data_IF_161485094154
#
_entry.id   IF_161485094154
#
_cell.length_a   1.000
_cell.length_b   1.000
_cell.length_c   1.000
_cell.angle_alpha   90.00
_cell.angle_beta   90.00
_cell.angle_gamma   90.00
#
_symmetry.space_group_name_H-M   'P 1'
#
loop_
_entity.id
_entity.type
_entity.pdbx_description
1 polymer ?
#
# COMPACT_ATOMS: atom_id res chain seq x y z
N UNK A 1 44.24 -16.48 33.82
CA UNK A 1 42.81 -17.29 34.37
C UNK A 1 41.93 -15.63 34.32
N UNK A 2 41.86 -14.32 34.95
CA UNK A 2 40.93 -13.61 35.25
C UNK A 2 40.72 -12.47 33.49
N UNK A 3 41.66 -12.67 33.13
CA UNK A 3 41.55 -12.21 31.69
C UNK A 3 40.48 -12.84 30.86
N UNK A 4 40.84 -13.89 30.64
CA UNK A 4 40.01 -15.22 29.77
C UNK A 4 38.54 -15.12 30.48
N UNK A 5 38.03 -14.96 31.63
CA UNK A 5 36.78 -15.41 31.91
C UNK A 5 36.25 -13.51 31.98
N UNK A 6 36.44 -12.71 32.09
CA UNK A 6 36.55 -11.68 31.63
C UNK A 6 35.82 -11.15 30.31
N UNK A 7 36.69 -11.95 29.20
CA UNK A 7 36.50 -11.87 27.73
C UNK A 7 35.31 -12.64 27.61
N UNK A 8 35.27 -13.78 28.14
CA UNK A 8 33.93 -14.80 28.12
C UNK A 8 32.29 -14.37 28.77
N UNK A 9 32.62 -13.79 29.78
CA UNK A 9 31.56 -12.82 30.34
C UNK A 9 31.12 -12.06 29.57
N UNK A 10 31.91 -11.18 28.93
CA UNK A 10 31.58 -9.80 28.23
C UNK A 10 31.04 -10.49 26.95
N UNK A 11 31.87 -11.39 26.13
CA UNK A 11 30.54 -12.17 24.99
C UNK A 11 29.36 -12.14 25.20
N UNK A 12 29.44 -13.15 26.44
CA UNK A 12 28.04 -13.58 27.04
C UNK A 12 26.96 -12.94 27.35
N UNK A 13 27.23 -11.63 27.80
CA UNK A 13 26.55 -10.22 28.05
C UNK A 13 26.17 -9.77 26.55
N UNK A 14 27.44 -9.42 25.71
CA UNK A 14 26.85 -8.64 24.51
C UNK A 14 25.71 -9.56 23.88
N UNK A 15 25.91 -10.95 23.57
CA UNK A 15 24.92 -12.18 23.24
C UNK A 15 23.50 -11.79 23.87
N UNK A 16 23.18 -11.74 25.10
CA UNK A 16 22.37 -11.70 25.80
C UNK A 16 21.66 -10.37 25.03
N UNK A 17 22.30 -9.23 25.59
CA UNK A 17 21.53 -7.80 25.12
C UNK A 17 21.07 -7.79 23.67
N UNK A 18 21.94 -8.25 22.65
CA UNK A 18 21.84 -8.89 21.36
C UNK A 18 20.27 -9.14 20.71
N UNK A 19 20.11 -10.69 21.84
CA UNK A 19 18.97 -11.16 21.94
C UNK A 19 17.77 -10.13 22.60
N UNK A 20 17.83 -9.47 23.52
CA UNK A 20 16.97 -8.76 24.60
C UNK A 20 16.69 -7.35 23.34
N UNK A 21 17.51 -6.75 22.37
CA UNK A 21 17.39 -6.13 21.01
C UNK A 21 16.13 -6.69 20.51
N UNK A 22 16.73 -7.52 19.49
CA UNK A 22 15.83 -8.28 18.88
C UNK A 22 14.04 -8.55 19.30
N UNK A 23 14.31 -9.29 20.56
CA UNK A 23 12.96 -9.27 20.74
C UNK A 23 12.19 -8.18 21.55
N UNK A 24 13.11 -6.50 21.92
CA UNK A 24 12.02 -5.81 22.37
C UNK A 24 11.95 -4.44 21.25
N UNK A 25 12.74 -4.51 20.46
CA UNK A 25 12.66 -3.43 19.44
C UNK A 25 11.34 -3.48 18.48
N UNK A 26 10.67 -3.21 18.55
CA UNK A 26 9.34 -3.26 17.82
C UNK A 26 9.65 -3.20 16.06
N UNK A 27 9.02 -3.97 15.70
CA UNK A 27 9.20 -3.65 13.65
C UNK A 27 8.71 -2.67 13.00
N UNK A 28 7.98 -2.05 14.05
CA UNK A 28 7.18 -1.11 13.12
C UNK A 28 7.53 0.37 13.84
N UNK A 29 9.51 0.52 13.69
CA UNK A 29 9.82 1.55 14.18
C UNK A 29 10.10 2.15 12.72
N UNK A 30 10.51 3.34 12.62
CA UNK A 30 10.97 4.33 11.57
C UNK A 30 12.40 4.04 11.16
N UNK A 31 12.83 3.71 11.69
CA UNK A 31 14.29 2.75 10.94
C UNK A 31 14.38 1.61 9.95
N UNK A 32 13.50 0.59 10.76
CA UNK A 32 13.37 -0.41 9.87
C UNK A 32 12.47 0.16 8.70
N UNK A 33 11.36 0.94 8.64
CA UNK A 33 10.63 1.19 7.78
C UNK A 33 11.85 1.75 6.93
N UNK A 34 12.60 2.71 7.00
CA UNK A 34 13.42 2.82 6.35
C UNK A 34 13.76 1.88 5.43
N UNK A 35 14.66 1.09 6.33
CA UNK A 35 15.55 -0.22 5.89
C UNK A 35 14.72 -0.71 4.61
N UNK A 36 13.48 -1.20 5.32
CA UNK A 36 12.67 -1.68 4.41
C UNK A 36 12.52 -0.51 3.11
N UNK A 37 12.03 0.20 3.13
CA UNK A 37 11.84 1.55 1.77
C UNK A 37 13.12 1.31 0.35
N UNK A 38 14.03 1.64 1.44
CA UNK A 38 15.35 1.39 0.45
C UNK A 38 15.81 0.34 0.15
N UNK A 39 15.25 -1.14 0.80
CA UNK A 39 15.37 -2.18 -0.02
C UNK A 39 14.45 -2.28 -1.03
N UNK A 40 13.69 -2.28 -1.08
CA UNK A 40 12.25 -1.96 -2.38
C UNK A 40 13.15 -1.07 -3.13
N UNK A 41 13.81 -0.25 -3.07
CA UNK A 41 14.42 0.60 -4.45
C UNK A 41 15.68 -0.09 -5.02
N UNK A 42 16.71 -0.74 -3.90
CA UNK A 42 17.56 -1.47 -4.44
C UNK A 42 17.55 -2.57 -4.81
N UNK A 43 16.10 -3.21 -4.84
CA UNK A 43 16.02 -4.52 -5.58
C UNK A 43 15.34 -4.06 -6.52
N UNK A 44 14.68 -3.04 -6.73
CA UNK A 44 13.83 -2.83 -8.03
C UNK A 44 14.75 -2.13 -9.28
N UNK A 45 16.09 -1.62 -8.41
CA UNK A 45 17.30 -1.32 -9.22
C UNK A 45 17.94 -1.53 -10.47
N UNK A 46 17.82 -3.40 -9.56
CA UNK A 46 18.53 -4.21 -10.63
C UNK A 46 17.79 -5.37 -11.42
N UNK A 47 16.28 -4.77 -11.42
CA UNK A 47 15.63 -5.73 -12.50
C UNK A 47 14.79 -4.77 -13.29
N UNK A 48 15.05 -4.71 -14.59
CA UNK A 48 14.30 -3.95 -15.20
C UNK A 48 12.41 -4.92 -15.87
N UNK A 49 11.62 -4.11 -15.19
CA UNK A 49 10.25 -5.24 -14.82
C UNK A 49 9.44 -5.50 -15.54
N UNK A 50 9.21 -6.81 -15.57
CA UNK A 50 8.23 -7.41 -17.02
C UNK A 50 6.92 -7.02 -16.33
N UNK A 51 6.56 -6.79 -17.19
CA UNK A 51 5.31 -6.27 -16.93
C UNK A 51 4.42 -7.28 -15.70
N UNK A 52 3.62 -7.24 -14.47
CA UNK A 52 2.51 -7.88 -13.77
C UNK A 52 1.90 -7.60 -15.17
N UNK A 53 0.59 -8.74 -14.90
CA UNK A 53 -0.69 -8.70 -14.99
C UNK A 53 -1.51 -7.38 -14.45
N UNK A 54 -2.13 -6.57 -15.15
CA UNK A 54 -3.01 -5.24 -14.79
C UNK A 54 -3.87 -5.87 -14.75
N UNK A 55 -4.55 -6.47 -13.28
CA UNK A 55 -5.61 -7.21 -12.54
C UNK A 55 -6.64 -5.87 -12.33
N UNK A 56 -5.87 -4.91 -11.88
CA UNK A 56 -5.98 -3.77 -11.39
C UNK A 56 -6.46 -2.44 -11.84
N UNK A 57 -7.13 -1.62 -11.65
CA UNK A 57 -7.38 -0.18 -12.98
C UNK A 57 -7.79 0.73 -11.64
N UNK A 58 -6.96 1.63 -12.18
CA UNK A 58 -8.20 2.96 -10.99
C UNK A 58 -8.73 4.41 -12.27
N UNK A 59 -9.20 4.71 -12.10
CA UNK A 59 -10.63 5.36 -12.65
C UNK A 59 -10.77 6.74 -11.96
N UNK A 60 -10.31 7.89 -12.69
CA UNK A 60 -9.65 9.04 -11.41
C UNK A 60 -10.08 10.15 -11.93
N UNK A 61 -10.65 10.80 -11.03
CA UNK A 61 -11.22 12.23 -10.90
C UNK A 61 -9.52 13.25 -10.70
N UNK A 62 -8.99 13.72 -12.26
CA UNK A 62 -7.98 14.27 -12.43
C UNK A 62 -8.41 15.74 -12.66
N UNK A 63 -7.14 16.66 -13.17
CA UNK A 63 -7.09 17.89 -13.28
C UNK A 63 -8.26 18.59 -13.99
N UNK A 64 -8.46 17.79 -15.00
CA UNK A 64 -9.21 18.07 -16.35
C UNK A 64 -10.78 17.82 -16.16
N UNK A 65 -11.32 17.13 -14.81
CA UNK A 65 -12.28 16.73 -14.14
C UNK A 65 -13.20 17.94 -14.50
N UNK A 66 -12.68 19.10 -13.31
CA UNK A 66 -13.33 19.79 -12.60
C UNK A 66 -13.86 20.72 -13.71
N UNK A 67 -13.23 21.17 -14.94
CA UNK A 67 -13.74 22.01 -15.89
C UNK A 67 -14.51 20.97 -17.58
N UNK A 68 -14.26 20.14 -17.04
CA UNK A 68 -14.86 18.75 -18.40
C UNK A 68 -16.16 19.05 -18.64
N UNK A 69 -17.44 18.88 -19.59
CA UNK A 69 -18.28 19.55 -20.44
C UNK A 69 -18.57 18.11 -19.70
N UNK A 70 -18.41 16.93 -19.45
CA UNK A 70 -19.25 15.47 -19.26
C UNK A 70 -19.23 15.68 -17.69
N UNK A 71 -19.31 16.42 -16.96
CA UNK A 71 -19.03 16.24 -15.76
C UNK A 71 -20.17 17.64 -15.29
N UNK A 72 -20.32 18.52 -16.26
CA UNK A 72 -21.26 19.60 -16.73
C UNK A 72 -21.09 20.51 -15.83
N UNK A 73 -20.00 20.74 -15.20
CA UNK A 73 -19.66 21.72 -14.35
C UNK A 73 -20.21 21.74 -12.76
N UNK A 74 -20.64 20.63 -12.76
CA UNK A 74 -21.62 19.74 -11.29
C UNK A 74 -20.55 20.31 -10.11
N UNK A 75 -20.75 20.58 -8.95
CA UNK A 75 -20.44 20.28 -7.89
C UNK A 75 -20.56 18.83 -7.08
N UNK A 76 -19.39 17.88 -6.58
CA UNK A 76 -19.17 16.52 -6.48
C UNK A 76 -20.14 15.61 -5.66
N UNK A 77 -20.99 16.91 -5.55
CA UNK A 77 -21.98 16.61 -4.05
C UNK A 77 -23.61 16.07 -4.90
N UNK A 78 -23.56 16.83 -6.51
CA UNK A 78 -24.00 16.32 -7.19
C UNK A 78 -23.77 15.24 -8.27
N UNK A 79 -22.86 14.91 -7.88
CA UNK A 79 -22.21 13.45 -9.24
C UNK A 79 -23.09 11.95 -8.90
N UNK A 80 -24.11 12.17 -8.51
CA UNK A 80 -24.90 10.96 -8.81
C UNK A 80 -25.38 10.50 -9.80
N UNK A 81 -25.68 11.39 -10.59
CA UNK A 81 -25.81 11.08 -12.34
C UNK A 81 -24.56 10.71 -12.89
N UNK A 82 -23.35 11.14 -12.75
CA UNK A 82 -22.21 10.95 -13.27
C UNK A 82 -21.78 9.11 -12.74
N UNK A 83 -21.94 9.19 -11.53
CA UNK A 83 -21.50 7.60 -10.89
C UNK A 83 -22.65 6.80 -11.30
N UNK A 84 -23.63 7.12 -11.55
CA UNK A 84 -24.57 6.22 -12.21
C UNK A 84 -24.40 6.16 -13.64
N UNK A 85 -23.95 6.56 -14.40
CA UNK A 85 -23.21 6.68 -15.71
C UNK A 85 -22.35 5.80 -15.78
N UNK A 86 -21.15 6.15 -15.02
CA UNK A 86 -20.06 5.55 -15.00
C UNK A 86 -19.95 3.89 -14.36
N UNK A 87 -21.03 3.39 -13.48
CA UNK A 87 -21.58 2.67 -13.00
C UNK A 87 -21.81 1.35 -14.03
N UNK A 88 -23.29 2.14 -14.61
CA UNK A 88 -23.97 1.33 -15.59
C UNK A 88 -22.76 0.50 -17.00
N UNK A 89 -21.93 2.11 -17.58
CA UNK A 89 -21.01 1.53 -18.36
C UNK A 89 -19.76 0.22 -18.03
N UNK A 90 -19.25 0.31 -16.41
CA UNK A 90 -18.37 -0.26 -16.01
C UNK A 90 -18.75 -2.05 -15.52
N UNK A 91 -20.46 -2.02 -15.40
CA UNK A 91 -21.00 -3.09 -15.31
C UNK A 91 -21.15 -3.75 -16.70
N UNK A 92 -21.68 -2.88 -17.84
CA UNK A 92 -21.88 -3.37 -19.29
C UNK A 92 -20.93 -3.79 -19.56
N UNK A 93 -19.48 -3.12 -19.05
CA UNK A 93 -18.15 -4.03 -19.44
C UNK A 93 -17.24 -5.21 -18.63
N UNK A 94 -18.45 -5.98 -18.41
CA UNK A 94 -18.28 -6.81 -17.22
C UNK A 94 -16.94 -6.77 -16.27
N UNK A 95 -17.21 -5.40 -15.59
CA UNK A 95 -15.68 -5.20 -14.96
C UNK A 95 -15.73 -6.53 -13.12
N UNK A 96 -15.25 -6.49 -12.70
CA UNK A 96 -15.04 -8.11 -11.97
C UNK A 96 -15.55 -7.02 -10.37
N UNK A 97 -15.11 -6.00 -10.43
CA UNK A 97 -15.92 -5.42 -9.07
C UNK A 97 -15.33 -3.84 -9.18
N UNK A 98 -16.31 -2.76 -8.89
CA UNK A 98 -15.77 -1.56 -8.48
C UNK A 98 -15.87 -0.93 -6.90
N UNK A 99 -15.07 -0.44 -6.93
CA UNK A 99 -14.91 0.14 -5.41
C UNK A 99 -14.73 1.79 -5.66
N UNK A 100 -15.47 2.61 -4.80
CA UNK A 100 -15.24 3.66 -5.04
C UNK A 100 -14.84 4.13 -3.53
N UNK A 101 -13.45 5.05 -3.72
CA UNK A 101 -12.57 5.42 -2.96
C UNK A 101 -13.21 7.39 -2.58
N UNK A 102 -14.43 7.23 -2.07
CA UNK A 102 -14.82 8.54 -1.46
C UNK A 102 -16.05 8.14 -0.93
N UNK A 103 -15.94 8.67 0.22
CA UNK A 103 -17.49 9.25 1.62
C UNK A 103 -18.67 9.59 0.93
N UNK A 104 -18.98 8.87 0.36
CA UNK A 104 -20.32 9.22 -0.19
C UNK A 104 -21.68 9.78 0.91
N UNK A 105 -21.64 10.30 1.83
CA UNK A 105 -22.06 10.51 3.10
C UNK A 105 -23.27 11.22 2.80
N UNK A 106 -23.38 12.27 1.73
CA UNK A 106 -24.52 13.37 1.28
C UNK A 106 -25.22 12.07 -0.10
N UNK A 107 -26.76 12.46 -0.18
CA UNK A 107 -27.56 12.24 -0.97
C UNK A 107 -27.66 13.45 -1.59
N UNK A 108 -26.94 13.42 -3.23
CA UNK A 108 -27.59 14.51 -3.91
C UNK A 108 -29.12 15.07 -4.07
N UNK A 109 -29.97 13.97 -3.80
CA UNK A 109 -31.06 14.14 -3.42
C UNK A 109 -31.66 15.08 -2.25
N UNK A 110 -30.91 15.47 -1.69
CA UNK A 110 -31.20 16.25 -0.72
C UNK A 110 -30.71 17.84 -1.20
N UNK A 111 -30.46 17.88 -2.29
CA UNK A 111 -30.17 19.15 -3.00
C UNK A 111 -30.51 19.47 -4.07
N UNK A 112 -31.36 18.48 -4.76
CA UNK A 112 -32.10 18.68 -5.83
C UNK A 112 -32.76 17.16 -5.90
N UNK A 113 -34.29 17.06 -5.82
CA UNK A 113 -34.79 15.73 -5.55
C UNK A 113 -35.60 15.37 -7.05
N UNK A 114 -34.93 14.12 -6.76
CA UNK A 114 -34.54 12.76 -7.80
C UNK A 114 -33.34 12.70 -8.46
N UNK A 115 -32.31 13.33 -7.99
CA UNK A 115 -31.26 13.30 -8.73
C UNK A 115 -30.25 12.04 -8.47
N UNK A 116 -30.50 11.25 -7.07
CA UNK A 116 -29.77 9.98 -7.46
C UNK A 116 -30.39 8.91 -7.91
N UNK A 117 -31.53 9.33 -8.39
CA UNK A 117 -32.56 7.92 -9.03
C UNK A 117 -31.50 6.80 -9.75
N UNK A 118 -31.07 7.87 -11.20
CA UNK A 118 -30.14 6.29 -11.57
C UNK A 118 -29.32 6.14 -11.16
N UNK A 119 -28.73 6.95 -10.12
CA UNK A 119 -27.51 5.87 -9.24
C UNK A 119 -27.79 4.89 -8.40
N UNK A 120 -29.20 4.67 -7.83
CA UNK A 120 -30.03 4.03 -6.69
C UNK A 120 -29.94 3.22 -7.62
N UNK A 121 -31.08 3.05 -8.81
CA UNK A 121 -30.91 1.85 -10.08
C UNK A 121 -29.67 1.25 -9.78
N UNK A 122 -28.62 1.67 -10.26
CA UNK A 122 -27.55 1.35 -10.49
C UNK A 122 -27.18 0.42 -9.37
N UNK A 123 -26.90 1.25 -8.50
CA UNK A 123 -26.02 0.22 -7.29
C UNK A 123 -26.97 -0.85 -7.05
N UNK A 124 -28.61 -0.93 -7.11
CA UNK A 124 -29.37 -2.00 -7.09
C UNK A 124 -29.08 -2.87 -8.15
N UNK A 125 -28.60 -2.68 -9.23
CA UNK A 125 -28.37 -3.60 -10.27
C UNK A 125 -27.58 -3.69 -10.51
N UNK A 126 -26.47 -3.91 -9.81
CA UNK A 126 -24.70 -4.00 -9.73
C UNK A 126 -24.05 -4.22 -8.41
N UNK A 127 -25.09 -4.02 -7.49
CA UNK A 127 -24.55 -4.29 -5.85
C UNK A 127 -23.81 -5.31 -5.46
N UNK A 128 -24.24 -6.46 -5.97
CA UNK A 128 -22.73 -7.31 -5.73
C UNK A 128 -21.41 -7.44 -6.34
N UNK A 129 -21.31 -6.37 -7.32
CA UNK A 129 -20.14 -5.91 -7.90
C UNK A 129 -19.30 -4.85 -7.07
N UNK A 130 -20.23 -3.68 -6.38
CA UNK A 130 -19.93 -2.37 -5.83
C UNK A 130 -19.71 -2.44 -4.63
N UNK A 131 -18.41 -1.59 -4.26
CA UNK A 131 -18.21 -1.22 -2.85
C UNK A 131 -18.30 0.24 -2.64
N UNK A 132 -18.41 0.63 -1.52
CA UNK A 132 -19.05 2.29 -1.25
C UNK A 132 -17.65 2.13 -0.30
N UNK A 133 -17.16 3.31 -0.15
CA UNK A 133 -16.56 3.78 0.71
C UNK A 133 -17.07 4.30 2.25
N UNK A 134 -16.63 3.77 2.93
CA UNK A 134 -16.84 4.18 4.43
C UNK A 134 -15.88 4.54 5.66
N UNK A 135 -16.00 5.61 5.65
CA UNK A 135 -15.09 5.90 7.71
C UNK A 135 -15.62 5.01 8.78
N UNK A 136 -14.75 5.39 9.61
CA UNK A 136 -14.93 4.81 11.01
C UNK A 136 -16.48 5.19 11.85
N UNK A 137 -16.57 6.49 11.40
CA UNK A 137 -17.30 7.18 12.62
C UNK A 137 -18.79 7.46 10.97
N UNK A 138 -18.63 7.84 9.93
CA UNK A 138 -19.48 8.32 8.80
C UNK A 138 -19.65 7.02 7.86
N UNK A 139 -20.63 6.62 7.22
CA UNK A 139 -21.52 5.33 6.17
C UNK A 139 -22.22 6.10 4.88
N UNK A 140 -22.47 6.10 4.22
CA UNK A 140 -22.66 6.43 2.99
C UNK A 140 -23.98 6.81 3.04
N UNK A 141 -24.39 7.34 2.10
CA UNK A 141 -26.08 8.10 2.53
C UNK A 141 -27.33 6.64 2.87
N UNK A 142 -28.00 7.19 3.28
CA UNK A 142 -29.09 5.70 3.78
C UNK A 142 -29.69 5.70 2.60
N UNK A 143 -30.08 6.31 1.80
CA UNK A 143 -30.55 5.95 -0.16
C UNK A 143 -29.32 4.92 -0.90
N UNK A 144 -28.60 5.40 -0.53
CA UNK A 144 -27.01 4.23 -1.52
C UNK A 144 -27.38 3.26 -0.82
N UNK A 145 -27.32 2.71 0.90
CA UNK A 145 -27.36 1.75 1.46
C UNK A 145 -28.58 1.03 1.57
N UNK A 146 -29.79 1.49 0.76
CA UNK A 146 -31.21 1.35 0.80
C UNK A 146 -31.11 0.15 -0.44
N UNK A 147 -30.31 0.67 -1.64
CA UNK A 147 -30.26 0.82 -2.83
C UNK A 147 -29.40 -0.27 -3.04
N UNK A 148 -28.10 -0.47 -1.78
CA UNK A 148 -27.63 -1.74 -1.61
C UNK A 148 -28.69 -3.05 -1.02
N UNK A 149 -29.36 -3.08 -0.41
CA UNK A 149 -30.28 -3.85 -0.01
C UNK A 149 -29.56 -3.59 2.03
N UNK A 150 -28.85 -2.62 2.51
CA UNK A 150 -27.84 -3.07 3.38
C UNK A 150 -26.78 -3.81 3.42
N UNK A 151 -25.96 -4.60 2.27
CA UNK A 151 -25.37 -5.32 2.44
C UNK A 151 -23.90 -4.84 2.72
N UNK A 152 -23.84 -5.20 4.26
CA UNK A 152 -22.35 -4.55 4.75
C UNK A 152 -21.08 -5.36 4.17
N UNK A 153 -21.43 -6.33 3.03
CA UNK A 153 -20.01 -6.74 2.11
C UNK A 153 -19.89 -5.71 0.98
N UNK A 154 -20.84 -4.79 0.73
CA UNK A 154 -20.87 -3.42 -0.04
C UNK A 154 -20.27 -2.75 0.57
N UNK A 155 -19.96 -2.17 1.63
CA UNK A 155 -18.55 -1.17 2.97
C UNK A 155 -17.44 -1.55 2.62
N UNK A 156 -15.92 -0.76 2.26
CA UNK A 156 -14.98 -0.79 2.75
C UNK A 156 -14.84 0.49 3.18
N UNK A 157 -13.57 0.34 4.22
CA UNK A 157 -13.14 1.59 5.21
C UNK A 157 -12.13 1.47 3.88
N UNK A 158 -12.49 3.41 4.29
CA UNK A 158 -11.31 4.61 3.18
C UNK A 158 -9.63 4.67 4.30
N UNK A 159 -9.81 4.30 5.67
CA UNK A 159 -8.44 4.48 6.37
C UNK A 159 -7.39 3.51 5.66
N UNK A 160 -6.45 4.48 5.78
CA UNK A 160 -4.76 3.92 5.74
C UNK A 160 -4.24 4.81 6.90
N UNK A 161 -3.79 3.27 7.50
CA UNK A 161 -3.13 3.55 8.76
C UNK A 161 -1.67 3.45 8.41
N UNK A 162 -0.90 4.63 8.73
CA UNK A 162 0.29 5.13 8.75
C UNK A 162 1.49 4.48 9.71
N UNK A 163 2.08 4.10 9.65
CA UNK A 163 3.71 3.90 10.33
C UNK A 163 4.13 4.92 11.50
N UNK A 164 4.79 4.69 12.60
CA UNK A 164 4.93 5.83 13.23
C UNK A 164 5.63 6.74 12.40
N UNK A 165 6.34 7.01 11.06
CA UNK A 165 7.08 8.06 10.38
C UNK A 165 6.25 8.41 9.64
N UNK A 166 4.71 7.75 9.65
CA UNK A 166 3.96 8.27 8.56
C UNK A 166 3.93 7.83 7.18
N UNK A 167 4.23 7.14 7.08
CA UNK A 167 4.41 6.05 6.14
C UNK A 167 3.92 5.09 5.95
N UNK A 168 2.86 4.60 4.92
CA UNK A 168 1.91 3.60 4.74
C UNK A 168 2.89 2.29 4.09
N UNK A 169 2.53 1.33 4.87
CA UNK A 169 3.56 -0.02 4.48
C UNK A 169 2.86 -1.08 4.82
N UNK A 170 1.80 -1.00 5.79
CA UNK A 170 0.80 -2.33 6.08
C UNK A 170 -0.67 -2.37 5.48
N UNK A 171 -1.24 -2.77 5.03
CA UNK A 171 -3.09 -2.98 4.29
C UNK A 171 -3.33 -4.00 5.40
N UNK A 172 -4.14 -3.30 6.39
CA UNK A 172 -4.95 -4.56 7.13
C UNK A 172 -6.26 -4.74 6.26
N UNK A 173 -6.55 -6.16 6.06
CA UNK A 173 -7.46 -6.58 5.34
C UNK A 173 -8.90 -6.41 6.09
N UNK A 174 -8.96 -6.23 7.69
CA UNK A 174 -9.85 -5.79 7.86
C UNK A 174 -9.80 -5.28 9.38
N UNK A 175 -10.82 -4.26 9.71
CA UNK A 175 -10.81 -3.63 11.21
C UNK A 175 -12.09 -3.81 12.14
N UNK A 176 -11.51 -3.83 13.40
CA UNK A 176 -12.57 -4.07 14.81
C UNK A 176 -13.55 -2.78 14.30
N UNK A 177 -14.57 -3.06 14.25
CA UNK A 177 -15.39 -1.79 14.13
C UNK A 177 -16.03 -1.49 15.67
N UNK A 178 -15.10 -0.20 16.39
CA UNK A 178 -15.06 -0.12 18.07
C UNK A 178 -16.49 0.80 17.91
N UNK A 179 -17.59 1.09 16.76
CA UNK A 179 -18.76 1.73 16.96
C UNK A 179 -19.97 0.47 17.08
N UNK A 180 -19.83 -0.82 16.14
CA UNK A 180 -20.41 -2.51 16.09
C UNK A 180 -20.09 -3.16 17.58
N UNK A 181 -19.51 -3.36 17.90
CA UNK A 181 -19.00 -3.84 19.29
C UNK A 181 -17.81 -4.30 18.55
N UNK A 182 -16.78 -5.28 20.01
CA UNK A 182 -14.95 -5.56 19.36
C UNK A 182 -15.76 -7.17 18.08
N UNK A 183 -16.48 -7.43 18.07
CA UNK A 183 -16.57 -8.33 17.26
C UNK A 183 -16.83 -8.43 16.21
N UNK A 184 -17.20 -7.51 15.52
CA UNK A 184 -17.42 -6.87 14.13
C UNK A 184 -16.27 -6.43 12.75
N UNK A 185 -15.93 -7.56 12.23
CA UNK A 185 -14.49 -7.47 11.38
C UNK A 185 -15.46 -6.43 10.49
N UNK A 186 -14.93 -5.12 10.32
CA UNK A 186 -14.98 -4.32 8.67
C UNK A 186 -14.09 -4.80 7.75
N UNK A 187 -13.85 -4.77 6.80
CA UNK A 187 -13.10 -4.98 5.74
C UNK A 187 -12.80 -3.57 5.04
N UNK A 188 -11.46 -3.53 4.94
CA UNK A 188 -11.09 -2.01 4.19
C UNK A 188 -11.22 -2.33 2.75
N UNK A 189 -11.46 -1.15 1.68
CA UNK A 189 -11.70 -1.24 0.88
C UNK A 189 -11.15 -1.85 -0.17
N UNK A 190 -9.73 -2.50 0.25
CA UNK A 190 -9.68 -3.54 -1.33
C UNK A 190 -9.73 -4.90 -0.89
N UNK A 191 -9.98 -4.98 0.51
CA UNK A 191 -10.48 -6.17 0.95
C UNK A 191 -12.08 -6.63 0.83
N UNK A 192 -12.89 -5.46 0.75
CA UNK A 192 -13.95 -5.65 0.07
C UNK A 192 -14.26 -5.81 -1.22
N UNK A 193 -13.61 -5.20 -2.29
CA UNK A 193 -13.61 -4.90 -3.50
C UNK A 193 -12.74 -6.52 -4.07
N UNK A 194 -11.51 -6.94 -3.37
CA UNK A 194 -11.40 -8.56 -3.72
C UNK A 194 -12.37 -9.18 -3.85
N UNK A 195 -13.32 -9.10 -2.24
CA UNK A 195 -14.36 -10.16 -1.94
C UNK A 195 -15.30 -10.13 -3.25
N UNK A 196 -15.77 -8.74 -3.40
CA UNK A 196 -16.88 -9.11 -4.51
C UNK A 196 -16.10 -9.39 -5.73
N UNK A 197 -14.99 -9.38 -6.05
CA UNK A 197 -14.37 -10.06 -7.68
C UNK A 197 -14.44 -11.58 -7.16
N UNK A 198 -14.86 -12.22 -6.06
CA UNK A 198 -14.73 -13.31 -5.51
C UNK A 198 -13.26 -13.89 -5.36
N UNK A 199 -12.31 -13.02 -5.51
CA UNK A 199 -10.88 -12.95 -4.61
C UNK A 199 -10.63 -12.81 -3.14
N UNK A 200 -10.00 -13.66 -2.45
CA UNK A 200 -9.39 -13.36 -1.18
C UNK A 200 -9.84 -14.49 -0.24
N UNK A 201 -10.50 -15.77 -0.47
CA UNK A 201 -10.69 -16.87 0.16
C UNK A 201 -9.01 -17.37 1.00
N UNK A 202 -8.37 -16.61 0.61
CA UNK A 202 -6.69 -17.58 1.57
C UNK A 202 -5.44 -15.99 1.90
N UNK A 203 -6.26 -14.73 2.11
CA UNK A 203 -5.59 -13.73 2.27
C UNK A 203 -5.21 -13.63 3.65
N UNK A 204 -4.14 -13.12 4.13
CA UNK A 204 -3.71 -12.95 5.34
C UNK A 204 -4.37 -11.62 5.80
N UNK A 205 -4.51 -11.77 7.70
CA UNK A 205 -5.02 -10.77 7.69
C UNK A 205 -4.94 -9.56 7.38
N UNK A 206 -3.35 -8.89 6.81
CA UNK A 206 -2.83 -7.71 6.57
C UNK A 206 -1.69 -8.28 5.33
N UNK A 207 -1.68 -7.31 4.43
CA UNK A 207 -0.79 -7.27 3.16
C UNK A 207 0.45 -5.87 3.42
N UNK A 208 1.84 -6.85 3.69
CA UNK A 208 2.76 -5.40 3.40
C UNK A 208 3.08 -5.57 1.59
N UNK A 209 2.66 -5.04 1.06
CA UNK A 209 2.94 -4.82 -0.47
C UNK A 209 4.40 -4.55 -0.61
N UNK A 210 4.90 -5.57 -1.78
CA UNK A 210 6.51 -5.59 -2.38
C UNK A 210 6.33 -4.93 -3.40
N UNK A 211 5.70 -3.90 -4.05
CA UNK A 211 5.58 -3.12 -5.16
C UNK A 211 6.99 -3.11 -6.54
N UNK A 212 7.13 -3.49 -7.28
CA UNK A 212 7.95 -3.68 -7.88
C UNK A 212 8.16 -2.05 -9.08
N UNK A 213 7.19 -1.77 -9.11
CA UNK A 213 6.71 -0.18 -9.37
C UNK A 213 6.02 0.82 -8.41
N UNK A 214 6.27 2.48 -8.93
CA UNK A 214 5.81 3.24 -8.24
C UNK A 214 4.36 3.20 -8.35
N UNK A 215 3.06 3.01 -7.44
CA UNK A 215 2.01 3.07 -7.35
C UNK A 215 0.97 3.65 -8.55
N UNK A 216 1.37 5.22 -8.83
CA UNK A 216 0.93 5.82 -9.91
C UNK A 216 1.64 5.23 -11.18
N UNK A 217 1.88 4.54 -11.59
CA UNK A 217 2.71 3.69 -12.65
C UNK A 217 1.07 2.40 -12.96
N UNK A 218 0.21 2.15 -11.99
CA UNK A 218 -1.03 1.29 -12.24
C UNK A 218 -1.44 2.20 -13.32
N UNK A 219 -2.06 1.10 -14.09
CA UNK A 219 -2.76 1.70 -15.13
C UNK A 219 -4.43 2.70 -14.64
N UNK A 220 -4.32 3.57 -15.28
CA UNK A 220 -5.12 5.08 -14.84
C UNK A 220 -5.52 5.12 -15.98
N UNK A 221 -7.25 5.49 -15.87
CA UNK A 221 -8.24 6.55 -16.81
C UNK A 221 -8.39 7.45 -16.11
N UNK A 222 -8.47 8.72 -16.89
CA UNK A 222 -9.80 9.69 -16.42
C UNK A 222 -10.80 9.28 -16.40
N UNK A 223 -11.90 9.81 -15.39
CA UNK A 223 -13.42 9.84 -16.08
C UNK A 223 -14.03 10.53 -17.11
N UNK A 224 -13.49 11.53 -17.27
CA UNK A 224 -14.25 12.24 -18.58
C UNK A 224 -13.79 11.58 -19.65
N UNK A 225 -12.44 10.41 -19.86
CA UNK A 225 -12.63 10.09 -20.96
C UNK A 225 -13.18 8.87 -21.22
N UNK A 226 -13.56 8.30 -19.76
CA UNK A 226 -14.02 7.23 -20.22
C UNK A 226 -15.53 7.17 -19.86
N UNK A 227 -16.43 8.22 -19.58
CA UNK A 227 -17.78 8.46 -19.92
C UNK A 227 -17.71 9.10 -21.23
N UNK A 228 -16.90 9.85 -21.89
CA UNK A 228 -16.98 10.21 -23.27
C UNK A 228 -17.05 8.55 -24.36
N UNK A 229 -16.58 7.96 -23.77
CA UNK A 229 -15.94 6.27 -24.51
C UNK A 229 -17.27 5.46 -24.23
N UNK A 230 -17.55 5.54 -23.06
CA UNK A 230 -19.26 4.87 -22.61
C UNK A 230 -20.50 5.55 -23.42
N UNK A 231 -20.53 6.61 -24.15
CA UNK A 231 -21.25 7.10 -24.86
C UNK A 231 -21.14 6.89 -26.62
N UNK A 232 -19.71 6.72 -27.11
CA UNK A 232 -19.52 7.26 -28.35
C UNK A 232 -18.93 5.52 -29.00
N UNK A 233 -18.20 4.98 -27.77
CA UNK A 233 -17.68 3.64 -28.65
C UNK A 233 -17.50 2.47 -26.78
N UNK A 234 -18.97 2.23 -26.51
CA UNK A 234 -18.72 1.33 -25.74
C UNK A 234 -17.61 -0.26 -25.53
N UNK A 235 -17.71 -0.90 -26.89
CA UNK A 235 -17.04 -1.73 -27.14
C UNK A 235 -15.80 -1.70 -26.52
N UNK A 236 -14.78 -0.06 -26.72
CA UNK A 236 -14.11 0.23 -26.46
C UNK A 236 -13.55 0.04 -24.81
N UNK A 237 -14.52 0.63 -24.18
CA UNK A 237 -15.29 0.85 -22.51
C UNK A 237 -14.46 -0.99 -22.15
N UNK A 238 -15.17 -1.52 -22.80
CA UNK A 238 -15.57 -3.36 -22.79
C UNK A 238 -14.17 -3.99 -22.85
N UNK A 239 -13.32 -3.70 -23.87
CA UNK A 239 -12.24 -4.12 -24.11
C UNK A 239 -10.72 -3.94 -22.85
N UNK A 240 -11.57 -2.83 -22.50
CA UNK A 240 -10.59 -2.00 -21.47
C UNK A 240 -10.57 -2.68 -19.89
N UNK A 241 -12.03 -2.92 -19.66
CA UNK A 241 -12.27 -3.04 -18.18
C UNK A 241 -12.72 -4.39 -17.91
N UNK A 242 -13.39 -4.96 -19.01
CA UNK A 242 -13.58 -6.73 -18.83
C UNK A 242 -12.70 -7.48 -17.96
N UNK A 243 -13.40 -8.12 -16.68
CA UNK A 243 -12.95 -8.83 -15.99
C UNK A 243 -11.65 -8.00 -14.67
N UNK A 244 -11.72 -6.79 -14.86
CA UNK A 244 -10.50 -5.96 -14.20
C UNK A 244 -11.74 -5.23 -12.29
N UNK A 245 -10.48 -4.75 -11.36
CA UNK A 245 -10.69 -4.87 -10.26
C UNK A 245 -10.62 -2.68 -10.96
N UNK A 246 -11.85 -2.54 -10.59
CA UNK A 246 -11.75 -0.71 -10.98
C UNK A 246 -12.03 -0.12 -10.06
N UNK A 247 -10.51 1.02 -9.36
CA UNK A 247 -10.55 1.56 -7.99
C UNK A 247 -11.56 2.98 -8.85
N UNK A 248 -12.20 3.57 -8.15
CA UNK A 248 -12.48 5.20 -8.49
C UNK A 248 -12.25 5.89 -7.63
N UNK A 249 -11.79 6.94 -7.55
CA UNK A 249 -10.73 7.87 -6.76
C UNK A 249 -10.35 9.33 -7.24
N UNK A 250 -9.99 10.42 -6.53
CA UNK A 250 -9.49 11.17 -6.29
C UNK A 250 -7.80 11.17 -6.55
N UNK A 251 -7.40 12.01 -7.79
CA UNK A 251 -6.08 12.28 -8.13
C UNK A 251 -5.70 13.55 -7.84
N UNK A 252 -6.53 14.22 -7.83
CA UNK A 252 -6.28 15.63 -7.60
C UNK A 252 -4.81 16.43 -6.76
N UNK A 253 -4.19 16.95 -7.05
CA UNK A 253 -2.88 17.38 -6.28
C UNK A 253 -3.11 17.50 -4.92
N UNK A 254 -4.27 18.26 -4.32
CA UNK A 254 -4.85 18.90 -3.63
C UNK A 254 -5.31 18.02 -2.46
N UNK A 255 -5.84 16.98 -2.96
CA UNK A 255 -6.44 16.14 -2.14
C UNK A 255 -5.85 14.66 -1.74
N UNK A 256 -6.09 14.19 -0.20
CA UNK A 256 -5.93 12.89 0.14
C UNK A 256 -4.06 11.82 -0.57
N UNK A 257 -3.14 12.79 -0.06
CA UNK A 257 -2.30 12.43 -0.38
C UNK A 257 -1.58 11.50 0.67
N UNK A 258 -1.18 10.40 0.18
CA UNK A 258 -0.21 9.76 1.85
C UNK A 258 1.05 9.38 1.42
N UNK A 259 1.90 9.14 2.33
CA UNK A 259 3.16 8.81 1.91
C UNK A 259 3.01 7.33 1.62
N UNK A 260 3.87 6.48 0.60
CA UNK A 260 3.95 5.11 0.33
C UNK A 260 5.16 4.51 0.54
N UNK A 261 5.39 3.48 1.11
CA UNK A 261 6.88 2.42 1.13
C UNK A 261 7.57 2.72 -0.45
N UNK A 262 6.79 2.55 -1.26
CA UNK A 262 7.11 2.78 -2.52
C UNK A 262 8.04 3.96 -3.20
N UNK A 263 7.80 4.77 -1.88
CA UNK A 263 8.76 6.43 -2.04
C UNK A 263 9.73 6.80 -2.87
N UNK A 264 10.71 5.48 -2.98
CA UNK A 264 11.81 5.73 -3.72
C UNK A 264 12.23 5.41 -5.22
N UNK A 265 10.88 4.59 -5.35
CA UNK A 265 10.68 3.55 -7.04
C UNK A 265 10.77 4.86 -7.76
N UNK A 266 11.02 4.72 -8.84
CA UNK A 266 11.23 5.30 -9.93
C UNK A 266 9.65 5.61 -10.39
N UNK A 267 8.76 7.18 -10.80
CA UNK A 267 7.81 7.06 -11.34
C UNK A 267 8.10 6.63 -12.41
N UNK A 268 6.26 6.38 -13.09
CA UNK A 268 6.47 5.55 -14.00
C UNK A 268 6.84 6.56 -15.44
N UNK A 269 7.40 6.22 -16.54
CA UNK A 269 7.73 7.08 -17.78
C UNK A 269 6.01 7.97 -18.14
N UNK A 270 5.96 8.88 -18.41
CA UNK A 270 4.41 9.72 -18.63
C UNK A 270 4.77 8.77 -20.61
N UNK A 271 3.05 8.42 -20.31
CA UNK A 271 2.45 8.01 -21.69
C UNK A 271 2.31 8.86 -22.28
N UNK A 272 2.71 8.93 -23.71
CA UNK A 272 2.33 9.96 -24.88
C UNK A 272 0.95 9.97 -24.51
N UNK A 273 0.58 10.94 -24.29
CA UNK A 273 -1.15 11.38 -24.51
C UNK A 273 -1.05 11.53 -25.84
N UNK A 274 -0.50 11.79 -26.79
CA UNK A 274 -0.56 12.39 -28.37
C UNK A 274 -1.82 11.86 -29.53
N UNK A 275 -1.99 10.66 -29.28
CA UNK A 275 -2.95 10.07 -30.01
C UNK A 275 -4.47 10.09 -29.79
N UNK A 276 -4.89 11.00 -29.92
CA UNK A 276 -6.55 10.90 -29.81
C UNK A 276 -6.82 11.08 -30.89
N UNK A 277 -7.20 9.77 -31.55
CA UNK A 277 -7.95 10.35 -32.83
C UNK A 277 -9.57 8.71 -32.91
N UNK A 278 -10.87 9.14 -32.56
CA UNK A 278 -11.41 8.05 -32.51
C UNK A 278 -11.85 8.36 -30.09
N UNK A 279 -12.13 7.33 -30.04
CA UNK A 279 -12.81 6.83 -28.60
C UNK A 279 -10.95 6.16 -28.12
N UNK A 280 -10.10 6.61 -27.77
CA UNK A 280 -9.51 5.82 -27.49
C UNK A 280 -9.00 6.29 -25.89
N UNK A 281 -8.18 5.36 -25.16
CA UNK A 281 -8.28 5.51 -23.86
C UNK A 281 -7.04 5.57 -23.15
N UNK A 282 -6.69 6.76 -23.12
CA UNK A 282 -5.16 7.07 -22.73
C UNK A 282 -4.76 6.69 -21.03
N UNK A 283 -3.74 6.12 -20.45
CA UNK A 283 -3.38 5.86 -19.81
C UNK A 283 -2.79 7.29 -19.23
N UNK A 284 -3.23 7.72 -18.27
CA UNK A 284 -2.43 8.83 -17.07
C UNK A 284 -1.15 8.46 -16.68
N UNK A 285 -0.51 9.02 -17.31
CA UNK A 285 0.73 9.44 -16.28
C UNK A 285 1.14 9.61 -15.17
N UNK A 286 1.68 9.21 -14.60
CA UNK A 286 2.24 9.99 -13.08
C UNK A 286 2.70 11.76 -13.01
N UNK A 287 1.79 12.24 -11.81
CA UNK A 287 1.68 13.32 -11.63
C UNK A 287 2.72 14.28 -10.93
N UNK A 288 3.04 14.73 -11.87
CA UNK A 288 4.50 15.80 -11.75
C UNK A 288 5.10 16.06 -10.49
N UNK A 289 3.58 16.35 -9.42
CA UNK A 289 3.81 17.30 -8.14
C UNK A 289 3.77 17.25 -7.34
N UNK A 290 4.62 15.97 -6.75
CA UNK A 290 5.53 15.36 -5.66
C UNK A 290 5.59 13.88 -5.70
N UNK A 291 7.27 13.29 -5.98
CA UNK A 291 7.61 12.37 -5.96
C UNK A 291 7.04 11.36 -4.66
N UNK A 292 6.80 12.05 -3.77
CA UNK A 292 7.43 11.22 -2.11
C UNK A 292 5.92 10.91 -1.69
N UNK A 293 4.37 11.77 -2.27
CA UNK A 293 3.89 11.46 -1.80
C UNK A 293 2.52 10.80 -2.99
N UNK A 294 0.90 10.04 -2.64
CA UNK A 294 0.46 9.11 -3.46
C UNK A 294 -0.79 9.82 -3.30
N UNK A 295 -2.26 9.91 -4.23
CA UNK A 295 -3.55 9.47 -3.86
C UNK A 295 -3.27 8.18 -3.36
N UNK A 296 -4.48 8.53 -2.41
CA UNK A 296 -5.12 7.74 -1.74
C UNK A 296 -5.46 6.29 -2.27
N UNK A 297 -6.44 6.42 -3.31
CA UNK A 297 -7.23 5.73 -4.14
C UNK A 297 -5.72 4.82 -4.87
N UNK A 298 -4.56 5.09 -4.74
CA UNK A 298 -3.42 4.19 -5.70
C UNK A 298 -2.87 3.28 -4.58
N UNK A 299 -3.01 3.85 -3.27
CA UNK A 299 -2.38 2.55 -2.41
C UNK A 299 -3.74 1.73 -2.08
N UNK A 300 -5.05 1.84 -1.88
CA UNK A 300 -6.13 0.42 -2.02
C UNK A 300 -6.03 -0.24 -3.36
N UNK A 301 -5.57 0.25 -4.23
CA UNK A 301 -5.62 -0.37 -6.13
C UNK A 301 -4.32 -1.15 -5.13
N UNK A 302 -2.92 -1.12 -5.00
CA UNK A 302 -1.63 -1.15 -4.77
C UNK A 302 -2.15 -2.51 -3.52
N UNK A 303 -2.65 -2.44 -3.03
CA UNK A 303 -2.96 -3.85 -1.83
C UNK A 303 -3.64 -4.76 -2.44
N UNK A 304 -4.65 -4.18 -3.50
CA UNK A 304 -5.28 -5.22 -4.16
C UNK A 304 -4.67 -5.93 -5.09
N UNK A 305 -4.19 -5.08 -6.03
CA UNK A 305 -3.00 -5.73 -6.68
C UNK A 305 -1.86 -6.89 -6.04
N UNK A 306 -1.27 -6.24 -5.06
CA UNK A 306 -0.19 -7.23 -4.49
C UNK A 306 -1.28 -8.42 -3.73
N UNK A 307 -2.65 -8.29 -3.83
CA UNK A 307 -3.30 -9.43 -2.81
C UNK A 307 -3.52 -10.51 -4.42
N UNK A 308 -3.73 -9.87 -5.56
CA UNK A 308 -4.14 -10.51 -6.64
C UNK A 308 -2.79 -11.27 -7.01
N UNK A 309 -1.73 -10.62 -7.27
CA UNK A 309 -0.57 -11.10 -7.99
C UNK A 309 0.64 -12.01 -6.76
N UNK A 310 0.23 -12.18 -5.12
CA UNK A 310 0.94 -12.33 -4.73
C UNK A 310 2.39 -11.28 -4.30
N UNK A 311 2.44 -10.88 -4.81
CA UNK A 311 3.94 -9.37 -4.81
C UNK A 311 3.93 -8.86 -3.01
N UNK A 312 3.25 -9.44 -1.87
CA UNK A 312 3.35 -8.99 -0.55
C UNK A 312 4.12 -9.88 0.00
N UNK A 313 4.90 -9.36 1.09
CA UNK A 313 6.23 -9.95 2.36
C UNK A 313 5.19 -10.28 3.56
N UNK A 314 6.22 -11.20 4.06
CA UNK A 314 5.74 -11.50 5.61
C UNK A 314 6.84 -11.16 6.21
N UNK A 315 6.72 -10.36 7.17
CA UNK A 315 8.02 -9.70 8.12
C UNK A 315 8.19 -11.16 8.71
N UNK A 316 9.41 -11.39 9.05
CA UNK A 316 10.21 -12.51 9.98
C UNK A 316 9.93 -12.69 11.48
N UNK A 317 9.45 -13.71 11.66
CA UNK A 317 8.79 -14.34 12.84
C UNK A 317 10.02 -13.68 14.17
N UNK A 318 9.44 -13.21 15.03
CA UNK A 318 10.46 -12.83 16.33
C UNK A 318 11.48 -13.35 17.14
N UNK A 319 11.41 -14.96 16.98
CA UNK A 319 12.53 -15.20 17.27
C UNK A 319 14.03 -15.52 15.95
N UNK A 320 13.41 -15.42 14.47
CA UNK A 320 14.77 -14.87 13.78
C UNK A 320 15.18 -14.04 13.77
N UNK A 321 14.32 -12.89 14.12
CA UNK A 321 14.89 -11.94 14.43
C UNK A 321 16.29 -11.56 15.83
N UNK A 322 15.61 -12.19 16.79
CA UNK A 322 16.65 -12.67 17.78
C UNK A 322 17.99 -13.27 17.68
N UNK A 323 17.67 -14.22 16.27
CA UNK A 323 18.72 -15.45 16.16
C UNK A 323 20.01 -14.40 15.20
N UNK A 324 19.58 -13.23 14.85
CA UNK A 324 20.36 -12.56 14.00
C UNK A 324 20.92 -11.45 14.53
N UNK A 325 20.04 -10.79 15.61
CA UNK A 325 20.62 -10.12 16.69
C UNK A 325 21.65 -10.86 17.31
N UNK A 326 22.01 -12.22 17.71
CA UNK A 326 22.91 -12.70 18.57
C UNK A 326 23.95 -12.86 17.45
N UNK A 327 23.33 -13.07 16.69
CA UNK A 327 24.93 -13.54 15.26
C UNK A 327 25.76 -12.56 15.45
N UNK A 328 24.77 -11.12 14.93
CA UNK A 328 25.66 -9.98 15.08
C UNK A 328 26.44 -9.50 16.10
N UNK A 329 25.43 -9.58 17.41
CA UNK A 329 26.01 -9.11 18.59
C UNK A 329 27.60 -9.85 19.29
N UNK A 330 27.08 -11.06 18.69
CA UNK A 330 28.95 -11.78 18.76
C UNK A 330 29.84 -11.56 17.95
N UNK A 331 29.70 -11.21 16.45
CA UNK A 331 30.65 -10.59 15.66
C UNK A 331 31.23 -9.38 16.22
N UNK A 332 30.39 -8.43 16.69
CA UNK A 332 30.61 -7.06 17.50
C UNK A 332 30.87 -7.28 18.58
N UNK A 333 31.28 -8.13 19.25
CA UNK A 333 31.89 -8.88 20.65
C UNK A 333 33.40 -9.03 20.00
N UNK A 334 33.19 -10.06 19.34
CA UNK A 334 34.91 -10.51 18.26
C UNK A 334 35.18 -9.03 18.03
N UNK A 335 34.56 -8.76 16.89
CA UNK A 335 35.24 -7.22 16.46
C UNK A 335 36.10 -6.63 17.42
N UNK A 336 35.46 -5.89 18.87
CA UNK A 336 35.63 -4.72 19.45
C UNK A 336 36.69 -5.40 20.37
N UNK A 337 36.51 -6.92 20.76
CA UNK A 337 37.93 -7.39 21.43
C UNK A 337 39.12 -7.72 20.70
N UNK A 338 39.35 -8.06 19.45
CA UNK A 338 40.55 -8.95 18.79
C UNK A 338 40.97 -7.62 17.25
N UNK A 339 39.88 -6.82 17.26
CA UNK A 339 40.49 -6.27 16.15
C UNK A 339 40.98 -4.61 16.60
N UNK A 340 41.60 -4.00 15.80
CA UNK A 340 42.10 -2.71 15.72
C UNK A 340 40.95 -1.20 15.46
N UNK A 341 40.45 -0.66 16.33
CA UNK A 341 39.53 0.34 16.20
C UNK A 341 39.12 0.31 14.54
N UNK A 342 39.78 0.80 13.37
CA UNK A 342 39.70 0.89 12.23
C UNK A 342 39.50 -0.24 11.63
N UNK A 343 39.89 -1.51 11.78
CA UNK A 343 39.68 -2.48 11.24
C UNK A 343 38.08 -3.22 12.24
N UNK A 344 37.85 -2.83 13.18
CA UNK A 344 36.73 -2.85 13.49
C UNK A 344 35.29 -2.18 13.27
N UNK A 345 35.96 -0.96 12.86
CA UNK A 345 35.00 0.13 12.46
C UNK A 345 34.39 -0.29 10.65
N UNK A 346 35.65 -0.60 10.04
CA UNK A 346 35.34 -1.25 8.78
C UNK A 346 34.29 -2.56 8.58
N UNK A 347 34.62 -3.21 9.34
CA UNK A 347 33.89 -4.64 9.50
C UNK A 347 32.32 -4.42 9.58
N UNK A 348 32.32 -3.69 10.80
CA UNK A 348 30.77 -2.97 11.32
C UNK A 348 30.04 -2.66 9.77
N UNK A 349 30.64 -1.89 9.19
CA UNK A 349 30.07 -1.05 8.21
C UNK A 349 29.63 -2.06 6.71
N UNK A 350 30.51 -2.86 6.50
CA UNK A 350 30.39 -4.02 5.66
C UNK A 350 29.47 -5.17 6.48
N UNK A 351 29.55 -5.33 7.19
CA UNK A 351 28.77 -6.38 7.64
C UNK A 351 27.10 -6.10 7.75
N UNK A 352 26.82 -4.61 8.44
CA UNK A 352 25.43 -3.81 8.17
C UNK A 352 25.39 -3.52 6.97
N UNK A 353 26.29 -2.83 5.61
CA UNK A 353 25.70 -3.41 4.46
C UNK A 353 25.16 -4.94 3.81
N UNK A 354 25.78 -5.84 4.00
CA UNK A 354 25.08 -7.67 4.32
C UNK A 354 23.89 -7.84 4.55
N UNK A 355 23.93 -6.69 5.34
CA UNK A 355 22.44 -7.07 6.41
C UNK A 355 21.30 -6.39 5.55
N UNK A 356 21.99 -5.12 5.20
CA UNK A 356 20.65 -4.39 4.37
C UNK A 356 20.15 -5.13 3.00
N UNK A 357 22.07 -5.78 2.23
CA UNK A 357 21.61 -6.64 1.15
C UNK A 357 20.70 -7.74 1.25
N UNK A 358 20.81 -8.63 1.95
CA UNK A 358 19.94 -9.68 2.53
C UNK A 358 18.69 -9.13 2.75
N UNK A 359 18.24 -8.05 3.52
CA UNK A 359 17.51 -7.54 3.12
C UNK A 359 16.34 -7.56 2.28
N UNK A 360 17.06 -6.86 1.42
CA UNK A 360 16.70 -6.41 0.19
C UNK A 360 16.15 -7.66 -0.94
N UNK A 361 17.26 -8.94 -0.59
CA UNK A 361 17.31 -10.05 -1.01
C UNK A 361 16.16 -11.17 -1.15
N UNK A 362 15.64 -11.02 0.56
CA UNK A 362 15.03 -11.41 1.24
C UNK A 362 13.54 -11.02 0.56
N UNK A 363 13.36 -10.17 -0.22
CA UNK A 363 12.21 -9.28 -0.23
C UNK A 363 11.56 -10.25 -1.77
N UNK A 364 12.65 -10.75 -2.48
CA UNK A 364 12.20 -11.56 -3.44
C UNK A 364 11.94 -12.83 -3.10
N UNK A 365 12.07 -13.49 -1.97
CA UNK A 365 11.34 -14.27 -0.89
C UNK A 365 9.93 -14.02 -1.05
N UNK A 366 9.75 -13.26 -0.72
CA UNK A 366 7.97 -12.88 0.13
C UNK A 366 8.55 -12.34 1.75
N UNK A 367 9.90 -12.40 1.93
CA UNK A 367 10.37 -11.97 3.32
C UNK A 367 10.82 -10.80 3.89
N UNK A 368 10.19 -10.06 4.94
CA UNK A 368 10.95 -8.72 5.25
C UNK A 368 11.76 -9.17 6.56
N UNK A 369 12.76 -8.63 6.45
CA UNK A 369 14.10 -9.26 7.42
C UNK A 369 14.15 -7.84 8.53
N UNK A 370 13.78 -7.30 9.34
CA UNK A 370 13.93 -5.89 9.70
C UNK A 370 15.00 -5.82 10.12
N UNK A 371 15.90 -4.98 9.49
CA UNK A 371 17.70 -4.89 9.67
C UNK A 371 18.26 -3.91 10.98
N UNK A 372 16.88 -3.31 11.70
CA UNK A 372 17.97 -2.18 12.56
C UNK A 372 18.46 -2.83 13.78
N UNK A 373 17.18 -3.62 14.40
CA UNK A 373 17.84 -4.11 16.00
C UNK A 373 18.76 -4.81 15.48
N UNK A 374 19.47 -5.97 14.44
CA UNK A 374 20.89 -6.60 14.17
C UNK A 374 21.79 -5.51 13.93
N UNK A 375 21.76 -4.74 13.15
CA UNK A 375 22.84 -3.30 13.24
C UNK A 375 23.11 -2.67 14.22
N UNK A 376 21.85 -2.47 14.91
CA UNK A 376 22.34 -1.45 16.40
C UNK A 376 23.30 -2.60 17.20
N UNK A 377 22.80 -4.00 17.21
CA UNK A 377 23.48 -4.94 18.03
C UNK A 377 24.93 -4.92 17.96
N UNK A 378 25.02 -5.48 16.84
CA UNK A 378 26.64 -5.27 15.91
C UNK A 378 27.26 -3.85 16.47
N UNK A 379 26.87 -2.87 16.29
CA UNK A 379 27.31 -1.78 16.70
C UNK A 379 27.21 -1.39 18.44
N UNK A 380 26.70 -1.50 19.15
CA UNK A 380 26.71 -1.49 20.42
C UNK A 380 27.59 -2.43 20.89
N UNK A 381 27.34 -3.51 20.34
CA UNK A 381 28.66 -4.63 21.06
C UNK A 381 29.73 -4.71 20.78
N UNK A 382 29.89 -4.35 19.49
CA UNK A 382 31.45 -3.27 19.01
C UNK A 382 32.29 -2.61 20.23
N UNK A 383 31.30 -1.74 20.19
CA UNK A 383 31.65 -0.05 21.05
C UNK A 383 32.02 -0.73 22.60
N UNK A 384 31.10 -1.92 22.86
CA UNK A 384 31.28 -1.94 24.18
C UNK A 384 32.17 -3.07 25.12
N UNK A 385 32.34 -3.56 23.96
CA UNK A 385 33.56 -4.84 23.91
C UNK A 385 34.88 -4.12 23.70
N UNK A 386 34.89 -2.97 22.75
CA UNK A 386 36.48 -2.61 22.31
C UNK A 386 36.59 -1.54 24.05
N UNK A 387 35.34 -0.77 24.79
CA UNK A 387 35.66 -0.40 25.60
C UNK A 387 36.08 -1.30 26.67
N UNK A 388 35.49 -2.26 26.95
CA UNK A 388 35.96 -3.21 28.24
C UNK A 388 37.27 -3.64 28.19
N UNK A 389 37.89 -4.00 26.65
CA UNK A 389 39.04 -3.98 26.38
C UNK A 389 40.13 -3.39 26.91
N UNK A 390 39.83 -2.11 27.07
CA UNK A 390 41.02 -0.71 27.08
C UNK A 390 40.66 -0.70 29.09
N UNK A 391 39.33 -1.20 29.27
CA UNK A 391 39.03 -0.84 31.01
C UNK A 391 39.97 -1.69 31.92
N UNK A 392 40.44 -2.67 31.57
CA UNK A 392 40.97 -4.12 31.84
C UNK A 392 41.63 -4.66 30.93
#
# INVERSE_FOLDING_TARGET
MQRQSITALTIVACVTFSILLGIFIPRDNSLDGWFFDTALWARNSQVSGAGARDDVVVLALDQRSPSAPELRNLPRALFSPIWAETLNGLGQADAAAVAFDFLLSFSSGQFKAGHDREFQKALFRYGDRVVLGRSAGTLPAKSYLAALRFDPTALGLLELLPDTDGVIREFPLSHGDKNAGDDVAVRSLSAAALAKAGIGQALPPRIIPSPRQHPEAMPTYALVDVLRCMRTAPDVVKKTFEGLLVFIGSVLPDEDRRISAARYLPPANPIDSNSMKGCQLPRLGPSKANSHTVPGVYLHAMAAQAAISGNWVRPAAPLWRAVIAAALGLAGALLGLFLAPWGAFLCVFILAGLVWSAEAGALEFGLWLPAFAPILALFLTTVLAYLVRYLV
#
